data_IF_515763269935
#
_entry.id   IF_515763269935
#
_cell.length_a   1.000
_cell.length_b   1.000
_cell.length_c   1.000
_cell.angle_alpha   90.00
_cell.angle_beta   90.00
_cell.angle_gamma   90.00
#
_symmetry.space_group_name_H-M   'P 1'
#
loop_
_entity.id
_entity.type
_entity.pdbx_description
1 polymer ?
#
# COMPACT_ATOMS: atom_id res chain seq x y z
N UNK A 1 -4.08 16.96 0.93
CA UNK A 1 -3.21 15.78 1.09
C UNK A 1 -1.61 16.50 0.73
N UNK A 2 -1.28 15.40 2.27
CA UNK A 2 0.72 15.13 1.96
C UNK A 2 1.13 14.40 1.27
N UNK A 3 1.87 14.23 0.70
CA UNK A 3 2.64 13.10 -0.26
C UNK A 3 3.66 12.41 0.58
N UNK A 4 3.86 11.23 0.70
CA UNK A 4 4.87 10.63 1.37
C UNK A 4 5.49 9.65 0.43
N UNK A 5 6.75 10.10 -0.16
CA UNK A 5 7.66 9.15 -0.80
C UNK A 5 8.05 7.79 -0.03
N UNK A 6 7.70 6.60 -0.86
CA UNK A 6 8.66 5.51 -0.46
C UNK A 6 9.38 4.69 -1.28
N UNK A 7 10.79 4.85 -0.64
CA UNK A 7 11.72 4.32 -1.22
C UNK A 7 11.88 2.78 -1.70
N UNK A 8 11.96 2.17 -2.49
CA UNK A 8 11.86 0.93 -3.18
C UNK A 8 12.72 -0.60 -2.87
N UNK A 9 13.54 0.51 -2.16
CA UNK A 9 14.53 -0.84 -1.16
C UNK A 9 13.68 -1.05 0.00
N UNK A 10 12.62 -0.65 0.60
CA UNK A 10 11.65 -0.97 1.85
C UNK A 10 11.02 -2.05 1.76
N UNK A 11 11.71 -2.63 2.74
CA UNK A 11 11.32 -3.97 3.57
C UNK A 11 10.17 -4.31 4.07
N UNK A 12 9.44 -5.28 3.83
CA UNK A 12 7.53 -5.62 4.31
C UNK A 12 7.82 -4.92 6.10
N UNK A 13 8.57 -5.03 6.63
CA UNK A 13 8.93 -4.87 7.94
C UNK A 13 8.76 -2.79 7.87
N UNK A 14 9.72 -2.18 7.26
CA UNK A 14 9.45 -0.62 7.02
C UNK A 14 8.72 -0.21 5.93
N UNK A 15 8.16 -0.96 5.30
CA UNK A 15 6.66 -0.63 4.55
C UNK A 15 5.65 -0.51 5.77
N UNK A 16 5.55 -1.96 6.23
CA UNK A 16 5.12 -1.67 7.67
C UNK A 16 4.66 -0.02 8.55
N UNK A 17 5.57 -0.38 9.14
CA UNK A 17 6.02 0.61 10.03
C UNK A 17 5.86 2.29 9.26
N UNK A 18 6.35 2.62 7.73
CA UNK A 18 5.69 4.12 7.44
C UNK A 18 4.67 4.11 6.94
N UNK A 19 3.77 2.95 6.46
CA UNK A 19 2.40 3.03 6.24
C UNK A 19 1.58 3.65 7.71
N UNK A 20 2.08 2.83 8.84
CA UNK A 20 1.14 3.07 10.09
C UNK A 20 1.58 4.25 10.57
N UNK A 21 2.81 4.89 10.77
CA UNK A 21 3.76 5.94 11.19
C UNK A 21 3.26 7.32 10.56
N UNK A 22 2.68 7.28 9.34
CA UNK A 22 2.33 8.38 8.60
C UNK A 22 0.73 8.29 8.34
N UNK A 23 0.10 7.33 8.67
CA UNK A 23 -1.63 7.49 8.65
C UNK A 23 -1.85 6.94 7.33
N UNK A 24 -1.20 6.15 6.53
CA UNK A 24 -1.15 6.29 5.36
C UNK A 24 -3.00 6.22 5.23
N UNK A 25 -3.96 7.03 4.52
CA UNK A 25 -4.92 6.86 3.90
C UNK A 25 -5.03 6.57 2.18
N UNK A 26 -4.22 6.55 1.76
CA UNK A 26 -4.34 5.85 0.47
C UNK A 26 -2.83 5.62 0.41
N UNK A 27 -2.45 4.35 -0.56
CA UNK A 27 -1.34 4.04 -1.28
C UNK A 27 -1.15 3.40 -2.27
N UNK A 28 -0.15 4.31 -3.33
CA UNK A 28 0.07 3.97 -4.90
C UNK A 28 1.45 3.23 -4.94
N UNK A 29 0.94 2.13 -5.57
CA UNK A 29 2.12 0.90 -5.07
C UNK A 29 2.25 0.54 -6.95
N UNK A 30 3.53 -0.26 -7.25
CA UNK A 30 3.37 -1.38 -8.56
C UNK A 30 3.38 -2.70 -8.04
N UNK A 31 3.22 -3.93 -8.66
CA UNK A 31 2.70 -4.89 -7.94
C UNK A 31 3.75 -5.22 -7.45
N UNK A 32 5.41 -5.27 -7.60
CA UNK A 32 5.82 -5.48 -6.05
C UNK A 32 5.65 -5.20 -4.91
N UNK A 33 5.24 -4.24 -4.63
CA UNK A 33 5.10 -3.76 -3.64
C UNK A 33 3.60 -3.80 -3.08
N UNK A 34 2.55 -3.88 -3.83
CA UNK A 34 1.76 -4.48 -4.03
C UNK A 34 1.52 -6.33 -2.99
N UNK A 35 2.38 -6.84 -3.91
CA UNK A 35 2.83 -8.24 -3.08
C UNK A 35 3.04 -8.23 -1.75
N UNK A 36 4.29 -7.38 -1.45
CA UNK A 36 5.03 -7.16 -0.04
C UNK A 36 3.60 -6.40 0.36
N UNK A 37 2.78 -5.82 0.62
CA UNK A 37 1.81 -4.99 1.08
C UNK A 37 0.54 -5.63 1.62
N UNK A 38 0.31 -6.79 0.80
CA UNK A 38 -1.08 -7.56 0.97
C UNK A 38 -1.34 -8.04 2.38
N UNK A 39 -0.10 -9.00 2.52
CA UNK A 39 -0.13 -9.71 3.78
C UNK A 39 0.40 -8.35 5.47
N UNK A 40 -0.11 -7.40 5.11
CA UNK A 40 -0.05 -6.06 5.85
C UNK A 40 -1.29 -5.64 5.72
N UNK A 41 -2.11 -5.50 4.87
CA UNK A 41 -3.77 -4.75 4.43
C UNK A 41 -4.73 -4.61 5.91
N UNK A 42 -4.75 -5.75 6.17
CA UNK A 42 -6.08 -6.29 7.07
C UNK A 42 -5.12 -5.42 8.14
N UNK A 43 -4.09 -5.49 9.17
CA UNK A 43 -3.94 -4.76 9.87
C UNK A 43 -3.91 -3.34 10.18
N UNK A 44 -3.36 -2.90 9.02
CA UNK A 44 -3.12 -1.99 8.57
C UNK A 44 -4.80 -1.07 8.42
N UNK A 45 -5.55 -1.97 7.76
CA UNK A 45 -7.17 -1.47 8.07
C UNK A 45 -7.86 -1.56 9.11
N UNK A 46 -7.64 -2.27 10.05
CA UNK A 46 -7.82 -2.25 11.28
C UNK A 46 -7.25 -0.89 12.13
N UNK A 47 -6.49 -0.28 11.91
CA UNK A 47 -5.85 1.08 12.34
C UNK A 47 -6.70 2.31 11.72
N UNK A 48 -6.69 2.42 10.45
CA UNK A 48 -7.19 3.37 9.87
C UNK A 48 -7.65 2.44 8.04
N UNK A 49 -8.73 3.95 7.26
CA UNK A 49 -8.81 3.49 5.82
C UNK A 49 -7.54 3.72 4.85
N UNK A 50 -7.40 2.60 4.41
CA UNK A 50 -6.73 2.25 3.51
C UNK A 50 -6.53 1.70 2.02
N UNK A 51 -7.08 2.42 1.37
CA UNK A 51 -7.11 2.34 -0.13
C UNK A 51 -6.03 1.81 -1.11
N UNK A 52 -5.97 1.42 -2.05
CA UNK A 52 -5.15 0.50 -2.80
C UNK A 52 -5.03 1.50 -4.49
N UNK A 53 -4.18 2.15 -5.27
CA UNK A 53 -3.88 2.49 -6.53
C UNK A 53 -2.53 1.68 -7.05
N UNK A 54 -3.29 0.32 -7.65
CA UNK A 54 -2.18 -0.61 -7.84
C UNK A 54 -1.77 0.40 -9.41
N UNK A 55 -0.19 0.51 -9.71
CA UNK A 55 0.22 1.01 -11.04
C UNK A 55 1.06 -0.22 -11.54
N UNK A 56 1.02 -0.20 -13.30
CA UNK A 56 1.59 -1.26 -13.74
C UNK A 56 1.11 -2.70 -13.14
N UNK A 57 0.83 -2.80 -12.61
CA UNK A 57 -0.08 -4.24 -11.80
C UNK A 57 -1.10 -4.89 -12.72
N UNK A 58 -0.91 -6.31 -12.96
CA UNK A 58 -1.99 -7.06 -14.11
C UNK A 58 -3.05 -8.18 -12.83
N UNK A 59 -3.58 -8.89 -12.88
CA UNK A 59 -4.55 -9.82 -12.21
C UNK A 59 -5.48 -8.95 -11.19
N UNK A 60 -5.84 -9.67 -10.14
CA UNK A 60 -6.99 -9.98 -8.81
C UNK A 60 -6.33 -8.46 -8.06
N UNK A 61 -6.85 -8.19 -7.44
CA UNK A 61 -6.40 -7.09 -6.60
C UNK A 61 -7.17 -7.30 -5.64
N UNK A 62 -6.55 -7.21 -4.16
CA UNK A 62 -7.10 -6.93 -2.62
C UNK A 62 -8.76 -6.09 -2.86
N UNK A 63 -8.89 -6.14 -1.41
CA UNK A 63 -10.52 -5.87 -1.26
C UNK A 63 -9.76 -4.22 -1.27
N UNK A 64 -10.76 -3.17 -1.58
CA UNK A 64 -10.78 -1.26 -1.94
C UNK A 64 -9.42 -1.11 -2.36
N UNK A 65 -9.18 -1.50 -3.48
CA UNK A 65 -8.14 -1.42 -4.50
C UNK A 65 -8.73 -1.14 -5.62
N UNK A 66 -7.64 -0.14 -6.64
CA UNK A 66 -7.93 -0.09 -7.99
C UNK A 66 -7.28 -0.15 -9.16
N UNK A 67 -7.11 -0.40 -9.95
CA UNK A 67 -5.81 -0.61 -10.85
C UNK A 67 -6.12 1.32 -11.57
N UNK A 68 -4.25 1.58 -11.89
CA UNK A 68 -4.64 2.79 -12.48
C UNK A 68 -4.71 3.07 -13.64
N UNK A 69 -5.66 3.16 -14.44
CA UNK A 69 -5.81 3.92 -16.12
C UNK A 69 -5.37 5.09 -16.72
#
# INVERSE_FOLDING_TARGET
AAVVGMNAWWTTAEMKFGLTDCGAGALVCDAERLERVEPLLEGLRGAGPLHVVAVRAEGDLPDDAVHWE
#
